data_IF_033219731649
#
_entry.id   IF_033219731649
#
_cell.length_a   1.000
_cell.length_b   1.000
_cell.length_c   1.000
_cell.angle_alpha   90.00
_cell.angle_beta   90.00
_cell.angle_gamma   90.00
#
_symmetry.space_group_name_H-M   'P 1'
#
loop_
_entity.id
_entity.type
_entity.pdbx_description
1 polymer ?
#
# COMPACT_ATOMS: atom_id res chain seq x y z
N UNK A 1 -5.49 17.61 11.01
CA UNK A 1 -4.27 16.71 10.72
C UNK A 1 -4.37 15.94 9.74
N UNK A 2 -5.92 15.03 8.98
CA UNK A 2 -5.83 14.34 8.61
C UNK A 2 -6.05 14.38 6.91
N UNK A 3 -5.72 15.98 6.66
CA UNK A 3 -6.17 15.88 5.25
C UNK A 3 -4.31 16.10 4.46
N UNK A 4 -3.40 15.96 5.10
CA UNK A 4 -2.09 15.88 4.46
C UNK A 4 -1.41 14.53 4.23
N UNK A 5 -1.85 13.27 4.25
CA UNK A 5 -1.45 12.20 4.06
C UNK A 5 -2.12 11.62 2.89
N UNK A 6 -3.38 12.23 2.51
CA UNK A 6 -4.28 11.81 1.60
C UNK A 6 -3.34 11.58 0.20
N UNK A 7 -3.24 12.28 -0.29
CA UNK A 7 -2.22 12.57 -1.29
C UNK A 7 -1.25 11.62 -1.47
N UNK A 8 -0.40 11.36 -0.60
CA UNK A 8 0.51 10.35 -0.54
C UNK A 8 -0.05 9.17 -0.96
N UNK A 9 -1.03 8.55 0.16
CA UNK A 9 -1.86 7.34 0.09
C UNK A 9 -2.09 7.09 -1.25
N UNK A 10 -2.67 7.64 -2.16
CA UNK A 10 -3.04 8.32 -3.23
C UNK A 10 -2.44 7.85 -4.02
N UNK A 11 -0.72 8.37 -4.19
CA UNK A 11 0.37 8.03 -4.98
C UNK A 11 0.95 6.40 -4.75
N UNK A 12 0.88 6.25 -3.38
CA UNK A 12 1.08 4.75 -3.22
C UNK A 12 0.18 3.56 -3.85
N UNK A 13 -1.40 4.02 -4.07
CA UNK A 13 -1.91 3.00 -4.97
C UNK A 13 -1.96 3.16 -6.02
N UNK A 14 -1.89 4.34 -6.60
CA UNK A 14 -1.25 4.31 -8.04
C UNK A 14 -0.19 4.04 -9.27
N UNK A 15 1.02 3.84 -7.87
CA UNK A 15 1.96 3.25 -8.38
C UNK A 15 2.07 2.19 -8.80
N UNK A 16 1.39 1.35 -7.28
CA UNK A 16 0.89 -0.32 -7.34
C UNK A 16 0.09 -0.47 -8.32
N UNK A 17 -0.73 -0.24 -8.57
CA UNK A 17 -1.98 -0.31 -10.27
C UNK A 17 -1.48 0.09 -11.31
N UNK A 18 -0.12 0.95 -11.50
CA UNK A 18 0.41 1.45 -12.79
C UNK A 18 0.08 0.67 -14.01
N UNK A 19 0.55 -0.26 -14.09
CA UNK A 19 1.21 -1.30 -14.92
C UNK A 19 0.37 -2.37 -15.35
N UNK A 20 -1.24 -2.89 -13.64
CA UNK A 20 -1.69 -3.25 -13.76
C UNK A 20 -2.98 -3.44 -14.80
N UNK A 21 -3.60 -5.01 -15.15
CA UNK A 21 -4.76 -4.94 -15.48
C UNK A 21 -5.97 -4.39 -14.55
N UNK A 22 -6.81 -3.47 -15.15
CA UNK A 22 -7.67 -2.98 -13.82
C UNK A 22 -8.64 -3.51 -13.42
N UNK A 23 -9.16 -5.18 -13.13
CA UNK A 23 -9.49 -5.87 -12.66
C UNK A 23 -8.67 -6.01 -10.95
N UNK A 24 -7.85 -5.58 -10.93
CA UNK A 24 -7.07 -5.73 -10.20
C UNK A 24 -7.22 -5.08 -8.70
N UNK A 25 -7.47 -3.41 -9.41
CA UNK A 25 -8.09 -2.65 -8.88
C UNK A 25 -8.88 -2.57 -7.14
N UNK A 26 -9.91 -3.64 -7.23
CA UNK A 26 -10.38 -3.67 -5.98
C UNK A 26 -9.53 -4.93 -4.87
N UNK A 27 -8.70 -5.49 -5.33
CA UNK A 27 -7.83 -6.38 -4.88
C UNK A 27 -6.77 -5.13 -3.70
N UNK A 28 -6.30 -4.61 -4.49
CA UNK A 28 -5.63 -2.93 -4.03
C UNK A 28 -5.70 -2.50 -3.53
N UNK A 29 -6.72 -1.77 -3.45
CA UNK A 29 -7.88 -1.24 -2.64
C UNK A 29 -8.19 -1.81 -1.16
N UNK A 30 -8.19 -3.10 -1.10
CA UNK A 30 -8.94 -4.01 -0.22
C UNK A 30 -7.40 -4.32 0.73
N UNK A 31 -6.08 -4.24 -0.09
CA UNK A 31 -4.96 -4.50 0.44
C UNK A 31 -4.17 -3.64 1.54
N UNK A 32 -4.64 -2.61 0.93
CA UNK A 32 -4.37 -0.79 0.84
C UNK A 32 -5.45 -0.85 2.41
N UNK A 33 -6.51 -1.13 2.60
CA UNK A 33 -7.11 -0.54 3.74
C UNK A 33 -6.89 -1.76 4.90
N UNK A 34 -6.44 -2.91 4.39
CA UNK A 34 -5.77 -3.69 5.80
C UNK A 34 -4.20 -3.57 6.11
N UNK A 35 -3.62 -2.41 5.64
CA UNK A 35 -2.66 -1.58 6.07
C UNK A 35 -2.60 -0.78 7.28
N UNK A 36 -1.77 -0.72 8.63
CA UNK A 36 -1.88 0.11 9.55
C UNK A 36 -1.64 1.36 8.77
N UNK A 37 -2.34 2.65 9.26
CA UNK A 37 -1.64 4.13 9.02
C UNK A 37 -0.20 4.19 8.69
N UNK A 38 0.31 2.97 9.79
CA UNK A 38 2.09 3.49 10.14
C UNK A 38 2.45 2.77 8.62
N UNK A 39 2.17 2.02 8.01
CA UNK A 39 2.62 0.84 6.74
C UNK A 39 2.00 1.63 5.74
N UNK A 40 1.12 2.87 5.59
CA UNK A 40 0.64 3.38 4.45
C UNK A 40 1.85 4.49 4.36
N UNK A 41 2.54 5.56 5.35
CA UNK A 41 3.38 6.03 4.88
C UNK A 41 4.26 6.21 5.12
N UNK A 42 4.92 4.70 5.69
CA UNK A 42 5.75 3.86 5.21
C UNK A 42 6.16 3.68 3.66
N UNK A 43 5.24 2.90 3.50
CA UNK A 43 5.27 2.53 1.78
C UNK A 43 5.33 3.40 0.90
N UNK A 44 4.97 5.29 0.92
CA UNK A 44 5.24 6.27 0.44
C UNK A 44 6.73 6.53 0.66
N UNK A 45 7.16 6.33 1.89
CA UNK A 45 8.58 7.22 2.16
C UNK A 45 9.58 5.84 1.47
N UNK A 46 9.68 4.40 1.44
CA UNK A 46 10.29 3.64 0.86
C UNK A 46 10.50 3.89 -1.00
N UNK A 47 9.22 3.77 -1.19
CA UNK A 47 9.14 4.02 -3.01
C UNK A 47 9.57 5.44 -3.19
N UNK A 48 9.75 6.60 -2.65
CA UNK A 48 9.85 7.98 -3.06
C UNK A 48 11.24 8.11 -2.85
N UNK A 49 12.03 7.59 -1.68
CA UNK A 49 13.36 7.07 -1.32
C UNK A 49 14.02 6.61 -2.44
N UNK A 50 13.45 5.62 -2.53
CA UNK A 50 14.25 4.75 -3.90
C UNK A 50 13.93 4.78 -5.26
N UNK A 51 13.04 5.14 -5.62
CA UNK A 51 12.49 5.17 -7.31
C UNK A 51 13.12 6.43 -7.85
N UNK A 52 14.12 6.32 -8.79
CA UNK A 52 14.64 7.58 -9.77
C UNK A 52 13.88 8.69 -10.22
N UNK A 53 13.85 8.31 -11.49
CA UNK A 53 12.96 9.28 -12.24
C UNK A 53 11.35 8.76 -12.73
N UNK A 54 10.68 9.46 -13.07
CA UNK A 54 9.38 9.07 -13.46
C UNK A 54 9.00 7.47 -13.92
N UNK A 55 9.92 7.13 -14.85
CA UNK A 55 9.82 5.92 -15.87
C UNK A 55 10.40 4.99 -14.88
N UNK A 56 10.94 5.03 -13.89
CA UNK A 56 11.88 4.05 -13.07
C UNK A 56 10.64 3.19 -12.52
N UNK A 57 10.65 2.10 -12.98
CA UNK A 57 9.74 0.82 -12.33
C UNK A 57 9.85 -0.28 -12.20
N UNK A 58 11.39 0.05 -11.08
CA UNK A 58 11.77 -1.26 -10.59
C UNK A 58 12.25 -0.62 -9.16
N UNK A 59 12.44 -2.26 -7.95
CA UNK A 59 12.66 -2.01 -7.06
C UNK A 59 11.44 -1.78 -6.07
N UNK A 60 11.21 -0.77 -5.41
CA UNK A 60 9.77 -0.67 -4.72
C UNK A 60 8.88 -0.15 -5.55
N UNK A 61 9.25 0.35 -6.12
CA UNK A 61 7.85 0.28 -7.69
C UNK A 61 7.15 -0.79 -7.80
N UNK A 62 8.16 -2.35 -8.06
CA UNK A 62 7.30 -3.27 -8.02
C UNK A 62 6.79 -4.26 -7.02
N UNK A 63 7.94 -3.84 -6.07
CA UNK A 63 7.36 -4.76 -4.92
C UNK A 63 5.83 -4.24 -4.29
N UNK A 64 5.54 -3.08 -4.75
CA UNK A 64 4.01 -2.49 -4.14
C UNK A 64 3.08 -2.68 -5.10
N UNK A 65 3.57 -3.26 -6.52
CA UNK A 65 2.59 -3.97 -7.59
C UNK A 65 2.41 -5.59 -6.60
N UNK A 66 3.33 -5.96 -6.39
CA UNK A 66 3.24 -7.25 -5.80
C UNK A 66 2.71 -7.01 -4.53
N UNK A 67 2.60 -6.46 -3.33
CA UNK A 67 2.14 -6.23 -2.05
C UNK A 67 0.42 -6.14 -2.29
N UNK A 68 -0.09 -5.05 -3.12
CA UNK A 68 -1.39 -4.44 -3.15
C UNK A 68 -2.01 -5.18 -4.19
N UNK A 69 -1.19 -5.98 -5.17
CA UNK A 69 -2.25 -6.34 -6.53
C UNK A 69 -2.39 -7.89 -6.95
N UNK A 70 -0.93 -8.83 -6.24
CA UNK A 70 -0.99 -10.26 -6.22
C UNK A 70 -0.67 -10.79 -4.93
N UNK A 71 -0.54 -10.33 -4.16
CA UNK A 71 -1.03 -10.85 -2.75
C UNK A 71 -2.05 -11.49 -2.10
N UNK A 72 -2.76 -12.94 -2.19
CA UNK A 72 -4.11 -13.01 -1.60
C UNK A 72 -4.46 -12.88 -0.08
N UNK A 73 -4.52 -12.04 0.40
CA UNK A 73 -5.20 -11.43 1.82
C UNK A 73 -6.27 -12.57 2.02
N UNK A 74 -5.56 -13.13 3.29
CA UNK A 74 -6.66 -14.00 3.66
C UNK A 74 -7.36 -12.90 4.67
N UNK A 75 -8.87 -12.51 4.98
CA UNK A 75 -9.61 -11.64 5.45
C UNK A 75 -9.24 -11.45 6.99
N UNK A 76 -8.18 -11.68 7.50
CA UNK A 76 -8.06 -11.72 9.19
C UNK A 76 -8.10 -10.75 9.43
N UNK A 77 -8.92 -10.39 10.40
CA UNK A 77 -9.06 -9.14 11.13
C UNK A 77 -7.19 -8.53 11.89
N UNK A 78 -7.02 -7.22 11.42
CA UNK A 78 -5.62 -6.78 11.97
C UNK A 78 -5.96 -6.41 13.71
N UNK A 79 -5.43 -6.97 14.41
CA UNK A 79 -5.02 -7.07 15.76
C UNK A 79 -4.60 -5.83 15.90
N UNK A 80 -5.14 -4.80 16.99
CA UNK A 80 -4.16 -4.00 17.50
C UNK A 80 -3.44 -4.63 18.92
N UNK A 81 -2.73 -3.15 19.72
CA UNK A 81 -2.29 -3.90 20.66
C UNK A 81 -3.40 -3.82 21.66
N UNK A 82 -4.22 -3.54 21.08
CA UNK A 82 -5.78 -3.37 22.73
C UNK A 82 -6.53 -4.30 22.50
N UNK A 83 -6.37 -5.15 21.42
CA UNK A 83 -7.52 -6.58 21.04
C UNK A 83 -6.47 -7.55 21.70
N UNK A 84 -5.36 -7.41 21.83
CA UNK A 84 -4.16 -8.44 22.63
C UNK A 84 -4.61 -8.34 24.00
N UNK A 85 -4.67 -7.22 24.79
CA UNK A 85 -4.60 -7.08 25.85
C UNK A 85 -6.03 -7.01 26.06
N UNK A 86 -7.13 -7.41 25.64
CA UNK A 86 -8.80 -7.88 25.59
C UNK A 86 -8.82 -9.88 25.99
N UNK A 87 -7.84 -10.13 25.53
CA UNK A 87 -7.71 -11.72 25.20
C UNK A 87 -6.90 -12.09 26.89
#
# INVERSE_FOLDING_TARGET
MAGKLFGKEMMVLLWGIEDCDPSVIPTAIRNWKGLMPEERWWLYTMTNASTGHMKDKKGWRVALRYALCENPIEEKPQLSFLDILDE
#
